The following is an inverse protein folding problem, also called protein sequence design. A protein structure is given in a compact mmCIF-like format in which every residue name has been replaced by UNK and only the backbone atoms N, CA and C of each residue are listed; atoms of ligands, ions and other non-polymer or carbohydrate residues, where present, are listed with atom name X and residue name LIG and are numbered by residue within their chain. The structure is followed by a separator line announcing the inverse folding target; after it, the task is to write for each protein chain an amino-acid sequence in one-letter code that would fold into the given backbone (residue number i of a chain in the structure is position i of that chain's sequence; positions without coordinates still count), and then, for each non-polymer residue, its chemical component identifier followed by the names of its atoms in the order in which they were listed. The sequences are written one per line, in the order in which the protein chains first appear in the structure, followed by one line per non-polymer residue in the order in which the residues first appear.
data_IF_611870835907
#
_entry.id   IF_611870835907
#
_cell.length_a   1.000
_cell.length_b   1.000
_cell.length_c   1.000
_cell.angle_alpha   90.00
_cell.angle_beta   90.00
_cell.angle_gamma   90.00
#
_symmetry.space_group_name_H-M   'P 1'
#
loop_
_entity.id
_entity.type
_entity.pdbx_description
1 polymer ?
#
# COMPACT_ATOMS: atom_id res chain seq x y z
N UNK A 1 -6.42 8.27 -7.70
CA UNK A 1 -5.85 7.45 -8.60
C UNK A 1 -5.09 6.72 -8.23
N UNK A 2 -5.26 5.24 -8.55
CA UNK A 2 -4.69 4.16 -8.30
C UNK A 2 -3.63 3.84 -9.37
N UNK A 3 -1.90 3.43 -9.25
CA UNK A 3 -1.00 3.05 -9.88
C UNK A 3 -1.08 1.74 -9.63
N UNK A 4 -0.09 0.98 -10.52
CA UNK A 4 0.86 -0.33 -10.35
C UNK A 4 1.82 -0.65 -9.38
N UNK A 5 2.14 -1.30 -8.19
CA UNK A 5 3.46 -1.50 -7.51
C UNK A 5 3.12 -2.71 -7.18
N UNK A 6 4.67 -3.04 -6.82
CA UNK A 6 4.74 -4.63 -6.30
C UNK A 6 5.66 -3.70 -5.28
N UNK A 7 5.16 -5.01 -3.94
CA UNK A 7 5.43 -5.26 -3.08
C UNK A 7 7.04 -5.46 -2.33
N UNK A 8 7.73 -4.52 -2.37
CA UNK A 8 9.15 -4.57 -1.86
C UNK A 8 9.52 -5.70 -1.07
N UNK A 9 9.04 -5.29 0.53
CA UNK A 9 9.34 -5.92 1.19
C UNK A 9 7.70 -5.73 2.16
N UNK A 10 7.58 -6.86 3.49
CA UNK A 10 6.51 -6.43 4.17
C UNK A 10 6.67 -7.19 5.41
N UNK A 11 6.52 -6.57 6.49
CA UNK A 11 6.60 -7.08 8.15
C UNK A 11 5.32 -7.27 8.40
N UNK A 12 5.22 -8.05 8.75
CA UNK A 12 3.96 -8.92 9.16
C UNK A 12 4.00 -8.41 10.38
N UNK A 13 4.19 -8.76 11.23
CA UNK A 13 4.47 -8.35 12.58
C UNK A 13 4.20 -7.43 13.10
N UNK A 14 4.76 -5.87 12.23
CA UNK A 14 5.00 -4.81 12.32
C UNK A 14 3.55 -4.21 11.63
N UNK A 15 2.95 -4.96 10.79
CA UNK A 15 1.97 -4.80 9.89
C UNK A 15 2.46 -3.17 8.88
N UNK A 16 3.48 -3.19 8.71
CA UNK A 16 3.86 -2.46 7.43
C UNK A 16 4.57 -2.75 6.13
N UNK A 17 5.38 -2.25 5.46
CA UNK A 17 5.89 -2.36 3.88
C UNK A 17 6.20 -1.35 3.17
N UNK A 18 6.77 -1.83 2.26
CA UNK A 18 7.82 -0.56 1.28
C UNK A 18 6.61 -1.03 -0.08
N UNK A 19 6.58 -0.38 -0.81
CA UNK A 19 5.90 -0.32 -2.40
C UNK A 19 6.99 0.00 -3.33
N UNK A 20 6.89 -0.91 -4.40
CA UNK A 20 7.95 -0.37 -5.28
C UNK A 20 7.19 0.22 -6.76
N UNK A 21 7.21 1.20 -6.72
CA UNK A 21 6.76 1.63 -8.04
C UNK A 21 7.24 2.86 -9.20
N UNK A 22 7.09 2.98 -10.32
CA UNK A 22 8.14 4.02 -11.23
C UNK A 22 7.29 5.77 -11.02
N UNK A 23 5.59 5.37 -10.53
CA UNK A 23 5.87 6.92 -9.78
C UNK A 23 6.26 7.48 -8.23
N UNK A 24 6.16 6.37 -7.97
CA UNK A 24 7.33 6.65 -5.94
C UNK A 24 8.60 5.91 -6.14
N UNK A 25 9.23 6.56 -6.94
CA UNK A 25 11.00 6.54 -6.82
C UNK A 25 11.41 6.77 -5.46
N UNK A 26 12.14 5.56 -4.88
CA UNK A 26 13.04 5.34 -3.52
C UNK A 26 11.98 4.89 -2.86
N UNK A 27 10.67 4.14 -3.26
CA UNK A 27 9.76 3.23 -2.28
C UNK A 27 8.67 3.99 -1.36
N UNK A 28 7.26 3.39 -1.90
CA UNK A 28 6.25 4.31 -1.07
C UNK A 28 5.56 3.30 0.59
N UNK A 29 6.14 4.10 1.63
CA UNK A 29 5.47 3.46 2.64
C UNK A 29 4.12 2.82 2.34
N UNK A 30 3.62 1.79 3.55
CA UNK A 30 2.43 1.63 3.41
C UNK A 30 2.53 0.66 4.75
N UNK A 31 1.05 0.71 5.47
CA UNK A 31 0.70 0.11 6.57
C UNK A 31 -0.93 -0.24 6.42
N UNK A 32 -0.10 -1.73 7.28
CA UNK A 32 -1.84 -2.96 7.22
C UNK A 32 -2.91 -1.51 7.66
N UNK A 33 -3.25 -0.86 8.11
CA UNK A 33 -4.31 -0.03 8.53
C UNK A 33 -4.83 0.59 7.00
N UNK A 34 -4.18 0.83 5.91
CA UNK A 34 -4.80 1.27 4.77
C UNK A 34 -4.70 0.17 3.54
N UNK A 35 -4.52 -0.88 4.27
CA UNK A 35 -4.92 -2.21 2.92
C UNK A 35 -6.56 -1.71 3.00
N UNK A 36 -6.94 -1.62 1.68
CA UNK A 36 -8.69 -1.66 1.02
C UNK A 36 -8.78 -3.37 0.26
N UNK A 37 -8.48 -4.20 1.55
CA UNK A 37 -8.80 -6.06 1.44
C UNK A 37 -9.61 -5.96 2.69
N UNK A 38 -10.29 -7.54 2.13
CA UNK A 38 -11.40 -8.14 3.07
C UNK A 38 -10.58 -8.97 4.13
N UNK A 39 -10.81 -8.68 5.25
CA UNK A 39 -10.08 -9.46 6.24
C UNK A 39 -8.57 -9.29 6.06
N UNK A 40 -8.52 -10.06 7.04
CA UNK A 40 -6.36 -10.06 7.25
C UNK A 40 -5.91 -10.64 5.60
N UNK A 41 -5.27 -9.50 4.86
CA UNK A 41 -4.57 -9.55 3.96
C UNK A 41 -2.96 -9.95 4.25
N UNK A 42 -2.48 -10.94 3.50
CA UNK A 42 -0.91 -10.71 4.07
C UNK A 42 -0.78 -10.50 2.30
N UNK A 43 0.84 -9.83 2.50
CA UNK A 43 1.38 -9.04 1.60
C UNK A 43 2.69 -10.06 1.24
N UNK A 44 3.10 -10.21 0.10
CA UNK A 44 4.12 -11.30 -0.29
C UNK A 44 5.23 -10.21 -1.40
N UNK A 45 6.28 -10.00 -1.05
CA UNK A 45 7.32 -9.52 -1.52
C UNK A 45 6.98 -9.98 -3.15
N UNK A 46 7.51 -8.91 -4.26
CA UNK A 46 6.86 -9.25 -5.62
C UNK A 46 5.69 -9.20 -6.34
N UNK A 47 4.97 -9.58 -5.35
CA UNK A 47 3.09 -9.14 -5.49
C UNK A 47 2.97 -8.19 -5.98
N UNK A 48 1.91 -7.88 -7.20
CA UNK A 48 1.57 -6.94 -7.96
C UNK A 48 0.73 -6.59 -7.06
N UNK A 49 0.10 -5.18 -6.94
CA UNK A 49 -0.67 -4.37 -5.90
C UNK A 49 -1.64 -3.21 -7.05
N UNK A 50 -1.99 -2.23 -6.59
CA UNK A 50 -2.88 -1.00 -6.72
C UNK A 50 -2.30 -0.20 -5.42
N UNK A 51 -2.70 0.82 -5.38
CA UNK A 51 -2.22 1.81 -4.48
C UNK A 51 -2.18 3.44 -4.91
N UNK A 52 -3.14 3.97 -3.93
CA UNK A 52 -3.00 5.49 -4.01
C UNK A 52 -2.18 6.01 -2.90
N UNK A 53 -1.19 7.05 -3.22
CA UNK A 53 0.24 7.46 -2.14
C UNK A 53 -0.11 9.07 -2.32
N UNK A 54 0.56 9.81 -1.56
CA UNK A 54 0.67 11.08 -1.51
C UNK A 54 2.09 11.24 -1.24
N UNK A 55 2.25 12.32 -1.89
CA UNK A 55 4.00 12.99 -1.58
C UNK A 55 3.89 13.57 -0.18
N UNK A 56 3.54 13.37 1.02
CA UNK A 56 3.46 13.98 2.21
C UNK A 56 5.09 13.22 3.45
N UNK A 57 5.49 12.44 2.79
CA UNK A 57 6.96 11.99 3.53
C UNK A 57 6.56 11.08 4.78
N UNK A 58 7.31 9.98 4.89
CA UNK A 58 6.71 8.94 6.30
C UNK A 58 7.95 8.42 6.62
N UNK A 59 8.53 8.03 7.99
CA UNK A 59 9.50 7.28 7.74
C UNK A 59 10.81 6.83 7.08
N UNK A 60 11.12 8.26 6.81
CA UNK A 60 12.05 8.49 5.73
C UNK A 60 11.95 7.88 3.91
N UNK A 61 10.59 7.55 3.78
CA UNK A 61 10.21 7.39 2.82
C UNK A 61 9.42 8.82 2.39
N UNK A 62 9.81 9.65 1.22
CA UNK A 62 9.13 10.60 0.25
C UNK A 62 8.08 10.41 0.12
N UNK A 63 6.90 9.30 -0.39
CA UNK A 63 5.40 8.97 -0.29
C UNK A 63 5.10 7.67 0.06
N UNK A 64 3.79 8.15 0.58
CA UNK A 64 3.14 6.57 1.85
C UNK A 64 2.03 6.83 1.17
N UNK A 65 1.60 5.17 1.37
CA UNK A 65 0.56 4.64 0.64
C UNK A 65 -1.18 5.36 1.31
N UNK A 66 -1.77 6.25 1.05
CA UNK A 66 -3.13 5.80 2.36
C UNK A 66 -4.21 4.92 1.84
N UNK A 67 -3.95 4.37 0.78
CA UNK A 67 -4.76 3.09 0.01
C UNK A 67 -4.33 2.21 -0.69
N UNK A 68 -4.05 0.78 -0.58
CA UNK A 68 -3.63 -0.32 -1.32
C UNK A 68 -4.47 -1.83 -1.16
N UNK A 69 -4.62 -2.12 -2.19
CA UNK A 69 -5.20 -3.49 -2.58
C UNK A 69 -4.54 -4.60 -3.38
N UNK A 70 -4.08 -6.00 -3.72
CA UNK A 70 -3.69 -6.76 -4.76
C UNK A 70 -4.73 -6.88 -6.01
N UNK A 71 -3.86 -6.32 -6.71
CA UNK A 71 -4.20 -6.41 -8.52
C UNK A 71 -5.58 -7.02 -9.02
N UNK A 72 -5.21 -8.09 -8.35
CA UNK A 72 -6.19 -9.47 -8.51
C UNK A 72 -7.82 -9.42 -7.73
N UNK A 73 -7.92 -8.76 -6.69
CA UNK A 73 -8.77 -8.32 -6.44
C UNK A 73 -9.17 -6.95 -6.30
N UNK A 74 -10.75 -6.97 -6.32
CA UNK A 74 -11.16 -6.08 -6.50
C UNK A 74 -11.48 -5.03 -5.25
N UNK A 75 -11.10 -3.66 -5.42
CA UNK A 75 -10.47 -3.19 -3.45
C UNK A 75 -11.79 -3.12 -3.17
N UNK A 76 -12.11 -3.98 -1.29
CA UNK A 76 -13.09 -4.18 -0.39
C UNK A 76 -14.09 -2.36 -0.41
N UNK A 77 -15.04 -2.55 -0.26
CA UNK A 77 -15.88 -1.14 -0.44
C UNK A 77 -16.20 -0.55 1.14
N UNK A 78 -14.50 -0.31 1.75
CA UNK A 78 -14.87 -0.22 2.78
C UNK A 78 -13.21 0.80 3.44
N UNK A 79 -13.76 1.79 3.48
CA UNK A 79 -13.19 3.02 4.14
C UNK A 79 -13.99 4.35 4.24
N UNK A 80 -15.19 4.66 4.82
CA UNK A 80 -15.42 6.43 5.01
C UNK A 80 -14.77 7.00 5.45
N UNK A 81 -14.67 8.32 4.83
CA UNK A 81 -13.70 9.19 5.12
C UNK A 81 -14.01 9.42 6.03
N UNK A 82 -13.38 9.49 7.25
CA UNK A 82 -13.58 10.19 8.47
C UNK A 82 -13.54 11.21 8.75
N UNK A 83 -14.74 11.53 8.66
CA UNK A 83 -15.26 13.51 8.57
C UNK A 83 -14.46 14.00 9.85
#
# INVERSE_FOLDING_TARGET
MAITAFVREWHDDEGWGVLDSTETPGGCWAHRGNAAVRGYATFTAGQEIRLEFEAAGQDGYAFRAFRFWPADETPGHTAEPAG
#
